data_IF_943277261854
#
_entry.id   IF_943277261854
#
_cell.length_a   1.000
_cell.length_b   1.000
_cell.length_c   1.000
_cell.angle_alpha   90.00
_cell.angle_beta   90.00
_cell.angle_gamma   90.00
#
_symmetry.space_group_name_H-M   'P 1'
#
loop_
_entity.id
_entity.type
_entity.pdbx_description
1 polymer ?
#
# COMPACT_ATOMS: atom_id res chain seq x y z
N UNK A 1 4.36 -53.06 -48.20
CA UNK A 1 3.79 -53.24 -46.86
C UNK A 1 4.75 -53.01 -45.89
N UNK A 2 4.72 -52.41 -44.54
CA UNK A 2 4.72 -50.71 -44.23
C UNK A 2 5.44 -50.76 -43.04
N UNK A 3 5.36 -49.29 -42.42
CA UNK A 3 5.67 -48.53 -41.33
C UNK A 3 7.39 -49.14 -40.71
N UNK A 4 7.85 -47.77 -40.85
CA UNK A 4 7.91 -46.75 -40.12
C UNK A 4 8.33 -46.80 -38.48
N UNK A 5 9.56 -46.26 -38.14
CA UNK A 5 9.43 -45.27 -36.73
C UNK A 5 11.16 -44.90 -36.54
N UNK A 6 11.32 -43.75 -36.70
CA UNK A 6 12.93 -42.97 -35.93
C UNK A 6 12.00 -42.17 -34.63
N UNK A 7 13.07 -42.49 -33.66
CA UNK A 7 12.82 -42.63 -31.96
C UNK A 7 13.18 -40.71 -32.49
N UNK A 8 12.70 -40.19 -32.37
CA UNK A 8 12.42 -38.66 -32.08
C UNK A 8 12.80 -37.92 -30.79
N UNK A 9 14.15 -37.54 -30.73
CA UNK A 9 14.77 -37.36 -29.59
C UNK A 9 15.31 -36.30 -29.60
N UNK A 10 14.30 -35.39 -28.84
CA UNK A 10 13.99 -33.47 -28.86
C UNK A 10 14.63 -33.47 -28.03
N UNK A 11 15.85 -32.96 -27.14
CA UNK A 11 16.39 -32.39 -26.23
C UNK A 11 15.39 -31.07 -25.28
N UNK A 12 14.90 -32.00 -24.07
CA UNK A 12 13.92 -30.71 -23.67
C UNK A 12 14.76 -29.89 -22.76
N UNK A 13 14.94 -28.68 -23.75
CA UNK A 13 15.17 -27.96 -22.85
C UNK A 13 14.35 -27.38 -21.78
N UNK A 14 15.24 -27.78 -20.44
CA UNK A 14 14.92 -27.12 -19.04
C UNK A 14 14.80 -25.83 -19.00
N UNK A 15 13.42 -25.01 -19.45
CA UNK A 15 13.60 -23.77 -18.97
C UNK A 15 13.82 -23.24 -17.33
N UNK A 16 14.77 -22.40 -17.13
CA UNK A 16 15.08 -22.24 -15.70
C UNK A 16 13.63 -21.97 -15.12
N UNK A 17 13.87 -21.99 -13.71
CA UNK A 17 12.72 -21.71 -12.83
C UNK A 17 12.82 -20.14 -12.75
N UNK A 18 11.76 -19.07 -13.77
CA UNK A 18 11.60 -17.87 -13.22
C UNK A 18 12.41 -17.05 -12.10
N UNK A 19 13.61 -16.54 -12.11
CA UNK A 19 14.45 -15.73 -11.01
C UNK A 19 12.73 -14.71 -10.46
N UNK A 20 13.32 -14.86 -8.70
CA UNK A 20 12.36 -13.73 -7.92
C UNK A 20 12.71 -12.36 -8.84
N UNK A 21 11.40 -11.92 -9.87
CA UNK A 21 11.45 -10.36 -9.61
C UNK A 21 11.90 -9.58 -8.22
N UNK A 22 12.73 -8.77 -8.43
CA UNK A 22 13.07 -8.01 -7.79
C UNK A 22 11.89 -6.89 -7.37
N UNK A 23 11.31 -6.95 -6.14
CA UNK A 23 10.38 -5.56 -5.95
C UNK A 23 10.73 -4.86 -7.20
N UNK A 24 9.53 -4.36 -7.74
CA UNK A 24 9.56 -3.14 -8.92
C UNK A 24 8.77 -2.33 -8.38
N UNK A 25 9.79 -1.07 -8.87
CA UNK A 25 9.18 0.22 -7.75
C UNK A 25 7.80 0.71 -8.39
N UNK A 26 6.85 0.78 -7.69
CA UNK A 26 5.18 1.16 -8.13
C UNK A 26 5.43 2.28 -8.69
N UNK A 27 4.09 2.11 -9.84
CA UNK A 27 4.05 3.50 -10.95
C UNK A 27 4.12 4.99 -10.53
N UNK A 28 4.84 5.83 -10.74
CA UNK A 28 5.06 7.05 -10.34
C UNK A 28 3.49 7.27 -10.24
N UNK A 29 2.48 7.02 -11.31
CA UNK A 29 1.33 7.63 -11.23
C UNK A 29 -0.01 7.22 -9.98
N UNK A 30 0.14 5.97 -9.35
CA UNK A 30 -0.14 5.08 -8.28
C UNK A 30 0.19 6.14 -6.85
N UNK A 31 1.78 6.02 -7.10
CA UNK A 31 1.88 7.12 -5.74
C UNK A 31 1.40 8.31 -5.86
N UNK A 32 1.54 8.76 -7.02
CA UNK A 32 0.99 10.47 -6.94
C UNK A 32 -0.71 10.59 -6.35
N UNK A 33 -0.66 9.44 -7.04
CA UNK A 33 -2.54 9.62 -6.96
C UNK A 33 -2.66 9.07 -5.70
N UNK A 34 -1.96 8.45 -4.71
CA UNK A 34 -2.13 7.95 -3.61
C UNK A 34 -1.95 9.15 -2.33
N UNK A 35 -0.54 9.81 -2.58
CA UNK A 35 -0.44 11.18 -2.27
C UNK A 35 -2.12 12.05 -2.11
N UNK A 36 -2.29 12.34 -3.39
CA UNK A 36 -3.64 13.02 -3.86
C UNK A 36 -4.64 13.00 -3.43
N UNK A 37 -5.16 11.01 -2.67
CA UNK A 37 -6.12 11.02 -2.13
C UNK A 37 -6.25 11.41 -0.61
N UNK A 38 -4.40 10.88 -0.01
CA UNK A 38 -4.81 11.08 1.30
C UNK A 38 -4.54 13.00 1.46
N UNK A 39 -4.25 13.88 0.88
CA UNK A 39 -4.47 15.45 0.81
C UNK A 39 -5.90 15.19 0.64
N UNK A 40 -6.82 14.99 -0.20
CA UNK A 40 -8.35 15.02 -0.22
C UNK A 40 -8.76 14.60 1.01
N UNK A 41 -8.50 13.55 1.86
CA UNK A 41 -9.46 13.62 2.87
C UNK A 41 -9.36 14.39 4.25
N UNK A 42 -8.14 15.29 4.03
CA UNK A 42 -8.53 16.12 5.26
C UNK A 42 -7.23 17.40 4.82
N UNK A 43 -7.99 18.79 4.91
CA UNK A 43 -7.46 19.43 4.20
C UNK A 43 -6.43 19.84 4.79
N UNK A 44 -4.98 20.05 5.30
CA UNK A 44 -3.99 20.36 6.40
C UNK A 44 -3.59 21.94 6.02
N UNK A 45 -3.94 22.77 6.87
CA UNK A 45 -3.98 24.06 7.05
C UNK A 45 -2.33 24.55 6.93
N UNK A 46 -2.14 25.11 5.82
CA UNK A 46 -0.41 25.21 5.77
C UNK A 46 0.43 26.50 6.88
N UNK A 47 -0.61 26.62 7.99
CA UNK A 47 0.33 27.73 8.79
C UNK A 47 0.41 26.91 9.91
N UNK A 48 -0.02 25.56 10.03
CA UNK A 48 0.12 24.78 11.49
C UNK A 48 1.74 24.39 10.84
N UNK A 49 2.49 24.13 9.78
CA UNK A 49 3.75 23.32 9.92
C UNK A 49 4.70 23.93 9.96
N UNK A 50 4.71 25.22 10.83
CA UNK A 50 5.35 25.76 11.35
C UNK A 50 6.04 26.01 12.87
N UNK A 51 5.16 24.92 13.81
CA UNK A 51 5.10 25.32 15.53
C UNK A 51 4.88 24.45 16.23
N UNK A 52 4.95 23.05 16.05
CA UNK A 52 5.26 22.53 17.06
C UNK A 52 5.49 20.79 17.09
N UNK A 53 7.13 20.56 16.32
CA UNK A 53 7.87 19.45 16.69
C UNK A 53 9.30 19.78 16.23
N UNK A 54 9.57 19.42 17.32
CA UNK A 54 11.36 19.45 17.16
C UNK A 54 11.72 18.50 16.11
N UNK A 55 11.34 17.68 15.65
CA UNK A 55 11.36 16.84 14.16
C UNK A 55 10.73 17.25 13.28
N UNK A 56 11.30 17.42 12.06
CA UNK A 56 11.28 17.41 10.49
C UNK A 56 10.58 16.66 10.05
N UNK A 57 9.07 16.42 9.82
CA UNK A 57 8.69 15.27 8.89
C UNK A 57 9.16 14.90 7.61
N UNK A 58 9.45 14.77 6.54
CA UNK A 58 9.68 14.57 5.18
C UNK A 58 8.68 15.35 4.02
N UNK A 59 9.15 15.55 3.22
CA UNK A 59 7.82 15.76 2.16
C UNK A 59 6.99 14.32 2.05
N UNK A 60 5.16 14.34 2.03
CA UNK A 60 4.30 13.73 1.74
C UNK A 60 4.94 12.69 0.63
N UNK A 61 4.84 13.22 -0.61
CA UNK A 61 5.65 12.16 -1.58
C UNK A 61 6.28 11.37 -1.41
N UNK A 62 7.36 12.36 -1.31
CA UNK A 62 8.99 11.54 -1.17
C UNK A 62 8.82 10.76 0.18
N UNK A 63 7.74 10.63 0.76
CA UNK A 63 7.80 9.90 2.14
C UNK A 63 6.88 8.27 1.67
N UNK A 64 6.19 8.65 0.90
CA UNK A 64 5.15 7.66 0.06
C UNK A 64 5.97 6.49 -0.56
N UNK A 65 6.99 7.47 -1.25
CA UNK A 65 7.90 6.82 -2.47
C UNK A 65 9.05 5.99 -1.81
N UNK A 66 9.63 6.49 -0.82
CA UNK A 66 10.47 5.77 0.35
C UNK A 66 9.64 4.72 0.73
N UNK A 67 8.96 4.58 1.68
CA UNK A 67 8.76 3.26 2.65
C UNK A 67 7.75 2.75 1.65
N UNK A 68 7.24 3.04 0.49
CA UNK A 68 6.84 1.65 0.07
C UNK A 68 7.99 1.03 -1.20
N UNK A 69 8.60 1.69 -1.64
CA UNK A 69 9.80 0.93 -2.43
C UNK A 69 10.55 0.35 -1.37
N UNK A 70 11.09 0.66 -0.09
CA UNK A 70 11.80 0.25 0.56
C UNK A 70 10.57 -1.06 1.48
N UNK A 71 9.62 -0.94 1.72
CA UNK A 71 8.46 -2.18 2.07
C UNK A 71 8.43 -3.65 1.14
N UNK A 72 8.75 -2.95 -0.02
CA UNK A 72 8.30 -3.59 -1.28
C UNK A 72 6.98 -4.14 -1.61
N UNK A 73 6.14 -3.30 -1.45
CA UNK A 73 4.62 -3.35 -1.58
C UNK A 73 4.41 -3.32 -3.21
N UNK A 74 3.17 -4.48 -3.31
CA UNK A 74 2.70 -4.60 -4.44
C UNK A 74 1.41 -3.16 -4.82
N UNK A 75 1.34 -3.48 -5.90
CA UNK A 75 0.35 -2.23 -6.38
C UNK A 75 -0.94 -2.69 -5.67
N UNK A 76 -1.86 -3.89 -5.88
CA UNK A 76 -2.52 -4.69 -5.14
C UNK A 76 -2.53 -4.16 -3.67
N UNK A 77 -1.46 -4.19 -3.04
CA UNK A 77 -1.80 -3.33 -1.31
C UNK A 77 -2.25 -1.82 -1.38
N UNK A 78 -1.49 -1.27 -2.17
CA UNK A 78 -1.91 0.37 -2.42
C UNK A 78 -3.27 0.29 -2.68
N UNK A 79 -3.66 0.03 -3.67
CA UNK A 79 -5.10 -0.47 -4.20
C UNK A 79 -6.06 -0.39 -2.93
N UNK A 80 -5.78 -1.68 -2.18
CA UNK A 80 -6.38 -1.38 -0.69
C UNK A 80 -6.02 -0.49 0.03
N UNK A 81 -5.18 -0.02 0.41
CA UNK A 81 -4.84 1.18 1.45
C UNK A 81 -5.51 2.52 0.56
N UNK A 82 -5.98 2.61 -0.79
CA UNK A 82 -6.88 3.51 -0.96
C UNK A 82 -7.86 3.72 -1.12
N UNK A 83 -8.59 2.16 -0.76
CA UNK A 83 -9.86 1.68 -0.50
C UNK A 83 -10.61 2.49 0.89
N UNK A 84 -9.31 1.94 1.88
CA UNK A 84 -9.62 1.86 3.62
C UNK A 84 -9.30 3.85 3.41
N UNK A 85 -8.55 4.26 3.13
CA UNK A 85 -9.04 5.58 2.97
C UNK A 85 -9.85 6.38 2.64
N UNK A 86 -10.67 6.07 1.49
CA UNK A 86 -11.95 6.29 1.10
C UNK A 86 -12.86 6.00 1.93
N UNK A 87 -12.91 5.06 2.79
CA UNK A 87 -13.66 4.46 3.76
C UNK A 87 -13.45 5.32 5.37
N UNK A 88 -11.80 6.11 5.33
CA UNK A 88 -11.65 6.65 6.25
C UNK A 88 -12.38 8.43 6.11
N UNK A 89 -12.32 9.16 4.83
CA UNK A 89 -13.14 9.83 4.09
C UNK A 89 -14.46 10.02 4.21
N UNK A 90 -15.12 9.00 4.66
CA UNK A 90 -16.68 8.93 4.39
C UNK A 90 -16.98 8.85 5.86
N UNK A 91 -16.27 8.18 6.66
CA UNK A 91 -16.17 8.78 8.04
C UNK A 91 -15.77 9.38 8.96
N UNK A 92 -15.30 10.82 8.25
CA UNK A 92 -15.02 11.77 9.13
C UNK A 92 -16.12 12.56 8.97
N UNK A 93 -16.24 13.40 10.13
CA UNK A 93 -17.34 14.19 9.89
C UNK A 93 -17.42 15.68 9.01
N UNK A 94 -18.35 15.77 8.34
CA UNK A 94 -18.09 17.65 7.50
C UNK A 94 -16.96 18.53 8.27
N UNK A 95 -16.06 18.66 7.35
CA UNK A 95 -15.21 20.00 7.97
C UNK A 95 -13.84 19.72 9.14
N UNK A 96 -13.72 18.22 9.11
CA UNK A 96 -12.32 17.73 10.08
C UNK A 96 -11.03 18.39 9.32
N UNK A 97 -10.47 18.78 10.30
CA UNK A 97 -9.25 19.61 9.60
C UNK A 97 -8.06 18.61 10.05
N UNK A 98 -7.23 18.02 9.52
CA UNK A 98 -6.16 17.39 10.09
C UNK A 98 -5.34 18.13 11.10
N UNK A 99 -4.09 17.22 11.89
CA UNK A 99 -2.77 18.61 11.87
C UNK A 99 -1.69 18.26 11.38
N UNK A 100 -0.45 18.95 12.04
CA UNK A 100 0.56 18.23 11.43
C UNK A 100 1.11 16.68 11.41
N UNK A 101 0.81 16.51 10.19
CA UNK A 101 2.00 14.70 10.28
C UNK A 101 0.68 13.94 10.07
N UNK A 102 -0.60 14.88 10.24
CA UNK A 102 -1.83 13.25 10.30
C UNK A 102 -2.18 12.89 8.93
N UNK A 103 -1.30 13.12 7.63
CA UNK A 103 -1.44 12.60 6.62
C UNK A 103 -0.50 11.95 6.47
N UNK A 104 0.82 11.75 6.99
CA UNK A 104 1.61 10.97 7.03
C UNK A 104 1.22 9.69 7.79
N UNK A 105 0.47 9.70 8.88
CA UNK A 105 -0.15 8.39 9.66
C UNK A 105 -1.07 7.82 9.62
N UNK A 106 -2.30 8.33 8.67
CA UNK A 106 -2.88 7.82 7.20
C UNK A 106 -2.41 7.06 6.53
N UNK A 107 -1.23 7.82 5.50
CA UNK A 107 -0.68 7.06 4.82
C UNK A 107 -0.26 5.64 5.71
N UNK A 108 0.71 5.46 6.84
CA UNK A 108 1.56 4.71 7.21
C UNK A 108 0.23 3.29 8.01
N UNK A 109 -0.69 3.98 8.28
CA UNK A 109 -1.72 3.13 9.08
C UNK A 109 -2.58 2.38 7.86
N UNK A 110 -2.67 3.34 7.04
CA UNK A 110 -3.90 2.41 5.73
C UNK A 110 -2.84 1.29 5.04
N UNK A 111 -1.59 2.18 4.95
CA UNK A 111 -0.84 1.16 4.16
C UNK A 111 -0.26 -0.81 5.13
N UNK A 112 -0.25 -0.39 6.55
CA UNK A 112 -0.07 -1.66 7.39
C UNK A 112 -0.87 -2.46 7.14
N UNK A 113 -2.35 -1.44 7.26
CA UNK A 113 -4.02 -2.24 7.42
C UNK A 113 -3.88 -3.23 6.17
N UNK A 114 -3.67 -2.89 4.67
CA UNK A 114 -3.99 -3.17 3.66
C UNK A 114 -2.99 -4.39 3.30
N UNK A 115 -1.80 -4.25 4.02
CA UNK A 115 -0.68 -4.93 3.89
C UNK A 115 -1.21 -6.29 4.87
N UNK A 116 -1.57 -6.04 5.98
CA UNK A 116 -1.63 -7.00 7.22
C UNK A 116 -3.11 -8.25 6.75
N UNK A 117 -3.92 -6.97 5.86
CA UNK A 117 -5.22 -8.08 5.87
C UNK A 117 -4.84 -8.86 3.82
N UNK A 118 -4.00 -8.10 3.53
CA UNK A 118 -3.25 -9.16 2.09
C UNK A 118 -2.35 -10.57 2.54
N UNK A 119 -2.08 -10.36 3.70
CA UNK A 119 -1.42 -11.44 4.01
C UNK A 119 -1.96 -12.20 4.92
N UNK A 120 -3.27 -11.81 5.20
CA UNK A 120 -4.16 -13.10 5.76
C UNK A 120 -5.24 -13.80 5.34
N UNK A 121 -5.47 -12.95 3.54
CA UNK A 121 -6.03 -13.67 2.38
C UNK A 121 -5.49 -14.06 1.67
N UNK A 122 -4.13 -14.24 1.57
CA UNK A 122 -2.93 -14.98 0.69
C UNK A 122 -3.31 -16.60 0.83
N UNK A 123 -3.57 -17.15 -0.02
CA UNK A 123 -4.34 -18.51 0.33
C UNK A 123 -2.75 -19.63 0.17
N UNK A 124 -2.35 -18.94 -1.00
CA UNK A 124 -0.83 -19.47 -1.49
C UNK A 124 -0.02 -18.67 -2.24
N UNK A 125 1.50 -18.97 -2.64
CA UNK A 125 2.34 -18.96 -3.23
C UNK A 125 2.92 -17.71 -3.36
N UNK A 126 2.63 -16.81 -3.75
CA UNK A 126 2.47 -15.23 -4.47
C UNK A 126 2.88 -14.37 -3.40
N UNK A 127 2.19 -14.19 -2.20
CA UNK A 127 2.33 -13.28 -1.42
C UNK A 127 3.50 -13.47 -0.52
N UNK A 128 3.65 -14.82 -0.16
CA UNK A 128 5.14 -15.69 0.41
C UNK A 128 6.15 -14.79 0.02
N UNK A 129 6.49 -14.46 -0.81
CA UNK A 129 8.37 -13.57 -1.97
C UNK A 129 8.12 -12.07 -1.52
N UNK A 130 6.87 -11.23 -0.93
CA UNK A 130 6.98 -10.50 -0.67
C UNK A 130 7.57 -10.32 1.20
N UNK A 131 8.37 -9.49 1.60
CA UNK A 131 9.10 -9.46 2.62
C UNK A 131 7.66 -8.58 3.60
N UNK A 132 7.23 -9.27 4.13
CA UNK A 132 6.01 -9.23 5.49
C UNK A 132 5.94 -7.78 6.28
N UNK A 133 4.90 -7.22 6.14
CA UNK A 133 5.17 -5.44 6.39
C UNK A 133 4.43 -5.89 8.16
N UNK A 134 5.18 -5.54 9.27
CA UNK A 134 4.81 -5.25 10.67
C UNK A 134 5.27 -4.03 11.21
N UNK A 135 4.07 -3.99 12.45
CA UNK A 135 4.28 -2.45 13.04
C UNK A 135 5.72 -2.36 13.43
N UNK A 136 6.93 -3.66 13.76
CA UNK A 136 8.32 -2.96 13.97
C UNK A 136 8.86 -2.90 12.02
N UNK A 137 8.50 -3.41 11.33
CA UNK A 137 9.46 -2.82 10.20
C UNK A 137 9.33 -1.85 9.60
N UNK A 138 8.14 -0.71 10.01
CA UNK A 138 7.62 -0.14 9.37
C UNK A 138 7.91 1.32 10.17
N UNK A 139 8.32 1.41 11.54
CA UNK A 139 9.35 1.74 12.70
C UNK A 139 10.65 2.36 11.75
N UNK A 140 11.00 0.91 11.54
CA UNK A 140 12.76 0.69 10.92
C UNK A 140 12.26 1.76 10.05
N UNK A 141 11.44 1.29 8.62
CA UNK A 141 11.40 2.14 7.66
C UNK A 141 11.81 3.21 7.50
N UNK A 142 10.66 4.16 8.69
CA UNK A 142 10.15 5.41 9.17
C UNK A 142 11.42 6.21 9.87
N UNK A 143 13.08 5.11 9.52
CA UNK A 143 13.86 6.07 10.09
C UNK A 143 14.18 6.18 11.72
N UNK A 144 12.83 5.68 12.12
CA UNK A 144 12.91 5.63 13.53
C UNK A 144 12.12 7.17 14.29
N UNK A 145 11.53 7.97 13.29
CA UNK A 145 10.51 9.11 13.74
C UNK A 145 9.40 8.65 14.49
N UNK A 146 8.76 7.39 13.76
CA UNK A 146 7.79 6.65 15.37
C UNK A 146 8.00 5.65 15.53
N UNK A 147 7.77 5.64 16.79
CA UNK A 147 8.09 4.72 17.86
C UNK A 147 7.03 3.23 17.37
N UNK A 148 7.63 1.83 17.76
CA UNK A 148 6.49 0.87 17.58
C UNK A 148 5.20 1.12 18.62
N UNK A 149 5.06 2.25 19.60
CA UNK A 149 4.01 2.42 20.23
C UNK A 149 3.40 3.55 19.37
N UNK A 150 4.05 4.17 18.97
CA UNK A 150 3.11 5.68 17.83
C UNK A 150 2.70 4.32 16.23
N UNK A 151 3.36 3.68 15.96
CA UNK A 151 3.27 2.83 14.68
C UNK A 151 1.74 2.25 15.38
N UNK A 152 1.16 1.26 15.95
CA UNK A 152 0.40 1.01 16.93
C UNK A 152 -0.89 1.34 17.10
N UNK A 153 -0.84 2.49 17.77
CA UNK A 153 -1.64 3.93 17.98
C UNK A 153 -2.35 4.40 16.62
N UNK A 154 -1.71 3.85 15.76
CA UNK A 154 -2.28 4.81 14.50
C UNK A 154 -2.90 3.93 13.57
N UNK A 155 -2.70 2.74 13.82
CA UNK A 155 -3.38 1.32 13.43
C UNK A 155 -4.42 1.14 14.01
N UNK A 156 -4.49 1.04 15.54
CA UNK A 156 -5.83 1.06 16.04
C UNK A 156 -7.02 2.38 16.19
N UNK A 157 -6.32 3.26 15.80
CA UNK A 157 -7.39 4.84 15.64
C UNK A 157 -7.52 4.67 14.35
N UNK A 158 -6.85 3.93 13.60
CA UNK A 158 -7.63 3.99 11.75
C UNK A 158 -8.42 3.24 11.60
N UNK A 159 -8.28 1.91 12.64
CA UNK A 159 -9.41 1.27 12.69
C UNK A 159 -10.85 1.15 13.15
N UNK A 160 -10.67 2.27 14.10
CA UNK A 160 -11.69 2.66 15.27
C UNK A 160 -12.74 3.59 13.94
N UNK A 161 -11.63 4.31 13.53
CA UNK A 161 -11.82 5.51 12.26
C UNK A 161 -12.90 4.91 11.03
N UNK A 162 -12.53 3.98 10.41
CA UNK A 162 -13.08 2.74 9.53
C UNK A 162 -14.09 1.82 10.28
N UNK A 163 -14.53 2.27 11.83
CA UNK A 163 -15.48 1.12 11.79
C UNK A 163 -15.07 -0.23 12.23
N UNK A 164 -13.78 -0.69 11.69
CA UNK A 164 -13.52 -1.86 11.33
C UNK A 164 -13.99 -2.32 10.06
N UNK A 165 -14.05 -1.70 8.95
CA UNK A 165 -14.79 -2.31 7.72
C UNK A 165 -13.31 -2.45 7.02
N UNK A 166 -12.76 -3.97 7.29
CA UNK A 166 -11.17 -3.89 6.57
C UNK A 166 -11.63 -5.61 5.57
N UNK A 167 -12.79 -6.04 5.98
CA UNK A 167 -13.26 -6.84 4.57
C UNK A 167 -13.56 -5.95 2.98
N UNK A 168 -12.46 -6.50 2.63
CA UNK A 168 -12.26 -5.91 0.81
C UNK A 168 -12.25 -6.78 -0.43
N UNK A 169 -13.42 -7.12 -1.04
CA UNK A 169 -13.95 -8.00 -2.07
C UNK A 169 -13.08 -7.45 -3.37
N UNK A 170 -13.46 -8.63 -4.04
CA UNK A 170 -12.94 -7.96 -5.51
C UNK A 170 -14.27 -7.22 -6.15
N UNK A 171 -15.45 -7.02 -5.86
CA UNK A 171 -16.10 -6.22 -6.33
C UNK A 171 -15.86 -4.89 -5.81
N UNK A 172 -15.30 -4.67 -4.49
CA UNK A 172 -14.85 -3.33 -4.02
C UNK A 172 -13.95 -2.99 -4.86
N UNK A 173 -12.94 -3.56 -5.14
CA UNK A 173 -11.67 -3.13 -5.66
C UNK A 173 -12.01 -2.99 -7.41
N UNK A 174 -12.57 -3.84 -7.60
CA UNK A 174 -13.27 -3.21 -9.18
C UNK A 174 -14.51 -1.79 -9.68
N UNK A 175 -14.85 -1.65 -8.47
CA UNK A 175 -15.42 -0.03 -8.45
C UNK A 175 -14.50 0.59 -7.52
N UNK A 176 -13.98 0.54 -7.36
CA UNK A 176 -12.88 1.65 -7.25
C UNK A 176 -12.02 1.87 -8.08
N UNK A 177 -11.43 0.50 -9.03
CA UNK A 177 -10.65 1.30 -10.31
C UNK A 177 -11.43 1.79 -10.84
N UNK A 178 -12.76 1.34 -11.35
CA UNK A 178 -13.57 1.40 -12.31
C UNK A 178 -13.59 3.42 -12.14
N UNK A 179 -14.58 3.59 -10.94
CA UNK A 179 -14.60 5.20 -10.60
C UNK A 179 -13.11 6.13 -10.60
N UNK A 180 -11.98 5.28 -10.60
CA UNK A 180 -10.80 6.29 -10.45
C UNK A 180 -9.95 6.01 -11.78
N UNK A 181 -10.60 5.28 -12.96
CA UNK A 181 -9.85 4.72 -14.40
C UNK A 181 -8.89 5.59 -15.32
N UNK A 182 -9.29 6.78 -15.14
CA UNK A 182 -8.31 8.01 -15.41
C UNK A 182 -7.33 8.04 -14.97
N UNK A 183 -7.47 7.71 -13.58
CA UNK A 183 -6.15 8.27 -12.42
C UNK A 183 -5.23 7.19 -12.86
N UNK A 184 -5.66 5.76 -12.59
CA UNK A 184 -5.25 4.12 -13.00
C UNK A 184 -5.16 3.56 -14.00
N UNK A 185 -4.86 4.24 -14.82
CA UNK A 185 -4.87 3.91 -16.54
C UNK A 185 -3.53 2.50 -16.39
N UNK A 186 -2.93 2.47 -15.41
CA UNK A 186 -1.66 1.95 -15.90
C UNK A 186 -1.79 0.54 -15.24
N UNK A 187 -2.80 0.16 -13.92
CA UNK A 187 -3.16 -0.72 -13.45
C UNK A 187 -3.86 -2.00 -13.75
#
# INVERSE_FOLDING_TARGET
MLCTATPNNTPQYYSPPASPTLPQRLPQGLTDFFAQIICDILPTPSSLQSKSSIVSLPELLFFIEKVTHRAGVSCKVIVYAMIYLERAKEALPKGAVGNYGTTHRLFLASLLLASKFLEADADDNMFTQLPRLNGKRLTDLCGGIYTLRDINTFESSFLKLIKYRCWVDEHDVENFLRKNSVQLHFY
#
